data_IF_760718157409
#
_entry.id   IF_760718157409
#
_cell.length_a   1.000
_cell.length_b   1.000
_cell.length_c   1.000
_cell.angle_alpha   90.00
_cell.angle_beta   90.00
_cell.angle_gamma   90.00
#
_symmetry.space_group_name_H-M   'P 1'
#
loop_
_entity.id
_entity.type
_entity.pdbx_description
1 polymer ?
#
# COMPACT_ATOMS: atom_id res chain seq x y z
N UNK A 1 -9.89 -28.24 4.95
CA UNK A 1 -9.07 -28.14 4.08
C UNK A 1 -9.60 -27.44 2.86
N UNK A 2 -10.18 -27.80 2.38
CA UNK A 2 -10.85 -26.85 0.75
C UNK A 2 -10.99 -25.48 0.46
N UNK A 3 -11.65 -24.97 1.64
CA UNK A 3 -12.16 -23.36 1.90
C UNK A 3 -11.03 -22.60 2.61
N UNK A 4 -10.05 -23.48 2.73
CA UNK A 4 -8.02 -22.47 3.59
C UNK A 4 -7.51 -22.23 2.29
N UNK A 5 -7.78 -23.07 1.26
CA UNK A 5 -7.11 -23.09 -0.13
C UNK A 5 -7.78 -21.93 -1.09
N UNK A 6 -8.89 -22.23 -1.16
CA UNK A 6 -9.91 -21.15 -1.96
C UNK A 6 -9.11 -19.88 -1.31
N UNK A 7 -9.02 -19.30 -0.05
CA UNK A 7 -8.74 -17.89 0.16
C UNK A 7 -7.90 -17.74 0.12
N UNK A 8 -6.61 -18.85 0.24
CA UNK A 8 -5.27 -18.32 -0.11
C UNK A 8 -4.89 -18.24 -2.18
N UNK A 9 -5.53 -19.09 -2.58
CA UNK A 9 -5.73 -19.23 -3.87
C UNK A 9 -6.06 -17.35 -4.51
N UNK A 10 -7.16 -16.73 -3.39
CA UNK A 10 -8.16 -15.52 -4.29
C UNK A 10 -7.03 -14.54 -3.50
N UNK A 11 -6.36 -14.40 -2.71
CA UNK A 11 -5.25 -13.55 -2.11
C UNK A 11 -3.91 -13.07 -3.36
N UNK A 12 -3.53 -14.52 -3.65
CA UNK A 12 -2.70 -14.63 -4.19
C UNK A 12 -2.46 -14.14 -5.96
N UNK A 13 -4.13 -14.68 -6.50
CA UNK A 13 -4.91 -13.76 -7.72
C UNK A 13 -4.84 -12.13 -7.30
N UNK A 14 -5.20 -11.63 -6.56
CA UNK A 14 -5.56 -10.29 -5.34
C UNK A 14 -3.95 -9.68 -6.01
N UNK A 15 -3.02 -10.17 -5.45
CA UNK A 15 -1.54 -9.84 -5.20
C UNK A 15 -1.22 -9.39 -6.67
N UNK A 16 -1.19 -10.83 -7.35
CA UNK A 16 -0.37 -10.59 -8.36
C UNK A 16 -1.10 -9.64 -9.72
N UNK A 17 -2.72 -9.71 -9.64
CA UNK A 17 -3.70 -8.44 -10.46
C UNK A 17 -3.43 -7.22 -9.95
N UNK A 18 -3.04 -6.74 -8.21
CA UNK A 18 -2.82 -5.63 -8.16
C UNK A 18 -1.21 -4.78 -8.68
N UNK A 19 -0.42 -6.31 -8.66
CA UNK A 19 0.84 -5.80 -9.40
C UNK A 19 0.96 -5.66 -10.83
N UNK A 20 0.06 -6.33 -11.15
CA UNK A 20 -0.29 -6.26 -12.73
C UNK A 20 -0.98 -5.22 -13.28
N UNK A 21 -2.28 -4.61 -12.56
CA UNK A 21 -2.41 -3.40 -12.88
C UNK A 21 -1.89 -2.27 -12.85
N UNK A 22 -0.84 -2.31 -11.66
CA UNK A 22 -0.22 -1.28 -11.06
C UNK A 22 1.12 -0.83 -12.50
N UNK A 23 1.65 -1.62 -12.75
CA UNK A 23 2.48 -1.79 -13.83
C UNK A 23 2.00 -0.96 -15.25
N UNK A 24 1.06 -2.28 -15.81
CA UNK A 24 0.09 -1.93 -16.77
C UNK A 24 -0.16 -0.12 -16.66
N UNK A 25 -0.88 0.47 -15.85
CA UNK A 25 -1.24 1.59 -15.57
C UNK A 25 -0.11 2.59 -15.28
N UNK A 26 1.05 2.30 -14.84
CA UNK A 26 1.84 3.24 -14.52
C UNK A 26 2.72 3.29 -16.38
N UNK A 27 2.87 2.30 -16.93
CA UNK A 27 3.46 2.04 -18.43
C UNK A 27 2.67 2.78 -19.00
N UNK A 28 0.96 2.48 -19.66
CA UNK A 28 0.19 3.38 -20.00
C UNK A 28 -0.05 4.87 -19.26
N UNK A 29 0.66 5.42 -17.93
CA UNK A 29 0.71 6.61 -17.98
C UNK A 29 2.18 6.96 -18.39
N UNK A 30 3.00 6.62 -18.27
CA UNK A 30 4.08 6.82 -18.74
C UNK A 30 3.79 7.28 -20.68
N UNK A 31 3.35 6.31 -21.11
CA UNK A 31 3.34 6.56 -22.40
C UNK A 31 2.40 7.60 -23.20
N UNK A 32 1.30 8.27 -22.20
CA UNK A 32 -0.18 8.85 -23.01
C UNK A 32 0.41 10.24 -21.67
N UNK A 33 1.25 10.14 -20.52
CA UNK A 33 1.06 11.82 -19.42
C UNK A 33 2.53 12.30 -20.04
N UNK A 34 3.26 11.33 -19.97
CA UNK A 34 5.09 11.86 -19.79
C UNK A 34 5.02 13.49 -20.89
N UNK A 35 4.46 13.91 -21.82
CA UNK A 35 3.86 15.11 -22.39
C UNK A 35 3.92 16.20 -21.50
N UNK A 36 3.56 15.67 -20.49
CA UNK A 36 3.21 16.90 -19.50
C UNK A 36 1.92 17.95 -19.24
N UNK A 37 0.92 17.08 -20.00
CA UNK A 37 -0.31 17.68 -20.34
C UNK A 37 -1.20 16.51 -18.49
N UNK A 38 -1.75 17.85 -18.33
CA UNK A 38 -2.67 17.27 -17.19
C UNK A 38 -4.51 17.50 -17.98
N UNK A 39 -4.58 16.26 -18.02
CA UNK A 39 -5.78 15.85 -18.35
C UNK A 39 -7.00 15.88 -17.10
N UNK A 40 -8.06 16.74 -16.88
CA UNK A 40 -9.06 17.23 -15.87
C UNK A 40 -10.28 16.32 -16.04
N UNK A 41 -10.70 15.89 -14.99
CA UNK A 41 -12.07 15.29 -15.41
C UNK A 41 -13.20 15.04 -14.05
N UNK A 42 -14.03 15.14 -14.37
CA UNK A 42 -15.45 15.27 -13.28
C UNK A 42 -15.45 16.68 -12.47
N UNK A 43 -15.09 17.79 -13.47
CA UNK A 43 -15.16 18.99 -12.74
C UNK A 43 -14.35 19.25 -11.90
N UNK A 44 -12.85 18.78 -12.54
CA UNK A 44 -11.56 19.06 -11.84
C UNK A 44 -11.07 18.20 -10.09
N UNK A 45 -12.35 17.18 -10.51
CA UNK A 45 -12.19 16.31 -9.10
C UNK A 45 -11.04 15.38 -9.01
N UNK A 46 -10.92 14.88 -10.47
CA UNK A 46 -10.07 13.83 -11.29
C UNK A 46 -8.98 14.92 -12.12
N UNK A 47 -7.92 14.32 -11.60
CA UNK A 47 -6.75 14.20 -12.37
C UNK A 47 -5.74 13.66 -12.90
N UNK A 48 -5.28 13.57 -14.07
CA UNK A 48 -4.39 12.31 -14.51
C UNK A 48 -3.17 12.89 -15.07
N UNK A 49 -2.05 13.21 -14.25
CA UNK A 49 -0.81 13.70 -15.03
C UNK A 49 0.06 12.77 -14.14
N UNK A 50 1.69 13.03 -15.13
CA UNK A 50 2.73 12.66 -15.11
C UNK A 50 3.59 12.96 -13.95
N UNK A 51 3.85 12.04 -12.70
CA UNK A 51 4.90 12.73 -11.76
C UNK A 51 5.86 11.33 -11.38
N UNK A 52 7.23 11.90 -12.11
CA UNK A 52 8.21 11.24 -11.45
C UNK A 52 8.57 11.21 -9.84
N UNK A 53 7.84 10.39 -8.87
CA UNK A 53 7.63 10.45 -7.43
C UNK A 53 9.59 10.15 -6.31
N UNK A 54 10.04 10.89 -6.55
CA UNK A 54 11.48 10.62 -5.95
C UNK A 54 11.27 10.09 -4.17
N UNK A 55 10.21 10.89 -3.84
CA UNK A 55 10.16 10.72 -1.96
C UNK A 55 9.02 9.07 -1.79
N UNK A 56 8.62 9.42 -0.26
CA UNK A 56 7.86 8.28 -0.23
C UNK A 56 5.78 8.69 -0.73
N UNK A 57 5.44 8.17 0.05
CA UNK A 57 3.62 8.10 -0.27
C UNK A 57 3.61 9.71 -0.50
N UNK A 58 2.40 9.96 -1.53
CA UNK A 58 2.02 11.75 -2.13
C UNK A 58 3.38 12.68 -1.88
N UNK A 59 4.88 11.96 -1.99
CA UNK A 59 5.62 13.02 -2.46
C UNK A 59 6.31 13.28 -0.96
N UNK A 60 6.36 12.43 0.01
CA UNK A 60 6.83 12.82 1.16
C UNK A 60 8.59 12.66 1.25
N UNK A 61 9.08 13.33 1.73
CA UNK A 61 10.97 13.44 1.67
C UNK A 61 11.32 13.78 0.39
N UNK A 62 10.76 14.38 -0.68
CA UNK A 62 11.36 14.34 -1.91
C UNK A 62 12.38 15.77 -1.70
N UNK A 63 12.14 16.31 -0.95
CA UNK A 63 13.38 17.41 -1.17
C UNK A 63 14.44 17.01 -0.19
N UNK A 64 14.47 15.82 0.41
CA UNK A 64 15.47 15.08 1.37
C UNK A 64 16.59 14.61 0.18
N UNK A 65 17.80 14.58 0.45
CA UNK A 65 19.28 14.88 -0.24
C UNK A 65 19.03 13.68 -0.46
N UNK A 66 20.25 13.25 -1.76
CA UNK A 66 19.57 11.64 -2.81
C UNK A 66 20.23 10.46 -1.90
N UNK A 67 21.42 10.56 -1.28
CA UNK A 67 21.79 9.33 -0.15
C UNK A 67 20.93 9.14 1.43
N UNK A 68 20.09 9.96 1.87
CA UNK A 68 19.33 9.76 2.26
C UNK A 68 17.66 9.38 2.13
N UNK A 69 17.05 9.79 0.45
CA UNK A 69 15.93 9.63 0.08
C UNK A 69 16.23 7.77 -0.39
N UNK A 70 17.68 7.81 -1.05
CA UNK A 70 17.48 6.13 -1.28
C UNK A 70 18.11 5.14 -0.30
N UNK A 71 18.52 5.85 0.83
CA UNK A 71 18.30 4.75 2.03
C UNK A 71 17.64 4.67 2.69
N UNK A 72 15.97 6.03 2.75
CA UNK A 72 15.05 5.21 3.38
C UNK A 72 13.96 4.32 2.59
N UNK A 73 13.80 5.19 0.94
CA UNK A 73 12.68 4.40 -0.03
C UNK A 73 13.40 3.59 -0.42
N UNK A 74 14.60 3.00 -0.72
CA UNK A 74 14.75 1.59 -1.19
C UNK A 74 15.26 0.75 0.04
N UNK A 75 16.86 1.13 0.50
CA UNK A 75 16.98 0.10 1.62
C UNK A 75 16.31 -0.20 2.70
N UNK A 76 15.57 1.29 3.62
CA UNK A 76 14.91 0.29 4.64
C UNK A 76 13.90 0.31 4.40
N UNK A 77 12.54 0.32 3.39
CA UNK A 77 11.51 0.04 2.74
C UNK A 77 11.55 -1.45 2.13
N UNK A 78 13.02 -1.81 1.50
CA UNK A 78 12.93 -2.87 1.50
C UNK A 78 13.04 -4.27 2.36
N UNK A 79 13.68 -3.93 3.79
CA UNK A 79 14.12 -4.52 4.78
C UNK A 79 12.82 -4.74 5.79
N UNK A 80 11.81 -3.58 5.34
CA UNK A 80 10.77 -3.33 5.92
C UNK A 80 9.45 -4.62 5.44
N UNK A 81 9.43 -4.46 4.25
CA UNK A 81 8.79 -5.18 3.39
C UNK A 81 9.19 -6.82 3.22
N UNK A 82 10.30 -7.12 3.40
CA UNK A 82 11.11 -8.55 4.07
C UNK A 82 10.93 -9.15 4.87
N UNK A 83 11.22 -8.28 5.95
CA UNK A 83 10.51 -8.62 7.70
C UNK A 83 8.99 -9.01 7.47
N UNK A 84 8.21 -8.24 7.07
CA UNK A 84 6.62 -8.07 6.96
C UNK A 84 6.31 -9.67 5.98
N UNK A 85 6.89 -9.74 5.21
CA UNK A 85 7.03 -11.10 4.16
C UNK A 85 7.32 -12.16 5.03
N UNK A 86 8.46 -12.10 5.42
CA UNK A 86 8.95 -13.37 6.91
C UNK A 86 7.79 -13.48 7.82
N UNK A 87 7.04 -12.59 8.51
CA UNK A 87 6.15 -13.08 9.32
C UNK A 87 4.97 -13.37 8.72
N UNK A 88 4.47 -12.84 7.88
CA UNK A 88 3.41 -13.41 6.81
C UNK A 88 3.30 -14.90 6.50
N UNK A 89 4.75 -15.28 6.58
CA UNK A 89 5.34 -16.72 6.08
C UNK A 89 5.16 -17.67 7.32
N UNK A 90 5.82 -17.08 7.86
CA UNK A 90 6.08 -17.85 9.92
C UNK A 90 4.23 -17.83 10.63
N UNK A 91 3.70 -16.85 10.44
CA UNK A 91 3.04 -16.68 11.33
C UNK A 91 0.98 -17.02 10.67
N UNK A 92 0.27 -17.74 11.39
CA UNK A 92 -1.06 -17.99 10.08
C UNK A 92 -1.67 -17.04 10.89
N UNK A 93 -1.48 -16.09 9.72
CA UNK A 93 -2.48 -14.71 10.08
C UNK A 93 -3.70 -15.50 9.20
N UNK A 94 -5.16 -14.46 9.41
CA UNK A 94 -6.09 -15.18 8.64
C UNK A 94 -6.86 -13.56 8.92
N UNK A 95 -8.57 -14.06 8.01
CA UNK A 95 -8.85 -12.53 7.83
C UNK A 95 -8.51 -11.27 7.64
N UNK A 96 -8.92 -10.15 7.88
CA UNK A 96 -8.55 -8.88 7.74
C UNK A 96 -6.92 -8.55 7.54
N UNK A 97 -6.26 -9.37 9.02
CA UNK A 97 -4.68 -9.34 9.03
C UNK A 97 -4.26 -9.77 7.85
N UNK A 98 -4.66 -11.25 7.64
CA UNK A 98 -3.60 -11.42 5.97
C UNK A 98 -3.77 -10.67 5.31
N UNK A 99 -5.35 -10.25 5.00
CA UNK A 99 -5.75 -9.29 3.41
C UNK A 99 -4.85 -7.76 3.62
N UNK A 100 -4.91 -7.03 4.76
CA UNK A 100 -3.97 -5.86 5.20
C UNK A 100 -2.87 -6.51 4.70
N UNK A 101 -2.10 -7.53 5.12
CA UNK A 101 -0.47 -7.69 4.74
C UNK A 101 -0.31 -8.36 3.40
N UNK A 102 -1.25 -9.30 2.71
CA UNK A 102 -1.16 -8.85 1.37
C UNK A 102 -1.11 -7.80 0.72
N UNK A 103 -2.06 -6.92 0.72
CA UNK A 103 -2.23 -5.99 -0.16
C UNK A 103 -1.11 -4.73 -0.07
N UNK A 104 -0.43 -4.45 1.50
CA UNK A 104 0.59 -3.89 1.66
C UNK A 104 2.06 -4.16 1.34
N UNK A 105 1.82 -5.46 1.34
CA UNK A 105 3.45 -6.73 0.02
C UNK A 105 3.32 -6.31 -1.20
N UNK A 106 1.69 -6.51 -1.61
CA UNK A 106 1.85 -6.10 -3.39
C UNK A 106 2.36 -4.76 -3.49
N UNK A 107 1.68 -3.77 -2.94
CA UNK A 107 1.75 -2.41 -3.36
C UNK A 107 3.06 -1.55 -3.34
N UNK A 108 3.47 -2.10 -1.61
CA UNK A 108 5.00 -2.00 -1.19
C UNK A 108 6.00 -2.97 -2.18
N UNK A 109 5.87 -3.51 -2.40
CA UNK A 109 7.13 -4.41 -3.57
C UNK A 109 6.79 -4.05 -4.61
N UNK A 110 5.67 -3.49 -5.60
CA UNK A 110 5.23 -2.63 -6.99
C UNK A 110 6.45 -1.42 -6.80
N UNK A 111 6.14 -0.37 -5.91
CA UNK A 111 6.76 0.69 -5.52
C UNK A 111 8.35 0.78 -5.16
N UNK A 112 8.52 -0.49 -3.94
CA UNK A 112 9.86 -0.70 -4.19
C UNK A 112 10.84 -0.90 -5.63
N UNK A 113 10.28 -2.06 -6.37
CA UNK A 113 10.89 -2.28 -7.27
C UNK A 113 11.31 -1.18 -8.60
N UNK A 114 10.12 -0.52 -8.68
CA UNK A 114 10.41 0.84 -8.96
C UNK A 114 11.67 1.69 -8.84
N UNK A 115 11.78 1.84 -7.79
CA UNK A 115 12.92 2.43 -6.67
C UNK A 115 13.95 1.76 -7.14
N UNK A 116 14.19 0.42 -7.00
CA UNK A 116 15.51 -0.41 -7.04
C UNK A 116 15.99 -0.15 -8.73
N UNK A 117 15.26 -0.10 -9.51
CA UNK A 117 14.89 -0.43 -10.99
C UNK A 117 15.16 1.52 -11.51
N UNK A 118 14.38 2.38 -10.67
CA UNK A 118 15.16 3.60 -12.04
C UNK A 118 14.83 4.73 -10.74
N UNK A 119 15.15 4.85 -9.70
CA UNK A 119 15.14 5.52 -8.38
C UNK A 119 13.83 6.45 -8.44
N UNK A 120 13.09 6.35 -9.19
CA UNK A 120 11.82 6.77 -9.22
C UNK A 120 10.51 6.11 -9.15
N UNK A 121 9.09 6.25 -8.69
CA UNK A 121 8.05 6.16 -8.76
C UNK A 121 7.27 6.69 -9.71
N UNK A 122 6.61 6.14 -10.32
CA UNK A 122 5.44 6.60 -11.26
C UNK A 122 4.18 7.06 -10.64
N UNK A 123 3.61 8.31 -10.45
CA UNK A 123 2.48 8.64 -9.95
C UNK A 123 1.73 9.19 -10.93
N UNK A 124 0.42 9.09 -10.81
CA UNK A 124 -0.46 9.72 -12.31
C UNK A 124 -2.08 9.95 -12.06
N UNK A 125 -2.40 9.95 -10.50
CA UNK A 125 -3.54 9.94 -10.04
C UNK A 125 -4.02 10.93 -8.97
N UNK A 126 -4.36 12.29 -9.32
CA UNK A 126 -4.72 13.58 -8.19
C UNK A 126 -6.22 13.67 -8.31
N UNK A 127 -6.80 13.63 -7.00
CA UNK A 127 -7.91 13.52 -6.57
C UNK A 127 -8.20 15.22 -5.82
N UNK A 128 -9.76 15.39 -5.54
CA UNK A 128 -9.85 16.72 -4.86
C UNK A 128 -10.45 17.73 -5.27
N UNK A 129 -10.73 18.90 -4.91
CA UNK A 129 -12.50 19.77 -5.01
C UNK A 129 -11.25 21.11 -4.77
N UNK A 130 -11.65 21.71 -5.94
CA UNK A 130 -10.91 23.05 -5.79
C UNK A 130 -9.28 23.17 -5.28
N UNK A 131 -9.26 23.85 -4.22
CA UNK A 131 -7.55 23.69 -3.62
C UNK A 131 -7.00 22.76 -2.86
N UNK A 132 -7.94 22.41 -2.22
CA UNK A 132 -7.91 20.76 -1.29
C UNK A 132 -8.13 19.40 -2.64
N UNK A 133 -6.31 19.09 -2.89
CA UNK A 133 -6.31 17.81 -3.37
C UNK A 133 -5.36 17.24 -2.40
N UNK A 134 -5.39 16.06 -2.96
CA UNK A 134 -4.49 14.52 -2.92
C UNK A 134 -3.16 15.30 -3.42
N UNK A 135 -1.92 14.69 -2.88
CA UNK A 135 -0.71 14.60 -3.71
C UNK A 135 -0.97 13.17 -4.78
N UNK A 136 -0.28 13.20 -5.96
CA UNK A 136 -0.13 12.36 -7.11
C UNK A 136 0.03 11.33 -6.40
N UNK A 137 -0.40 10.07 -7.34
CA UNK A 137 -0.49 8.44 -6.30
C UNK A 137 -0.77 7.43 -7.42
N UNK A 138 -0.44 6.32 -7.41
CA UNK A 138 -0.54 5.06 -8.39
C UNK A 138 -2.13 4.23 -7.59
N UNK A 139 -1.77 3.41 -8.81
CA UNK A 139 -2.62 1.73 -8.13
C UNK A 139 -1.71 1.31 -7.03
N UNK A 140 -0.70 1.18 -6.69
CA UNK A 140 -0.08 0.51 -5.95
C UNK A 140 -0.33 1.30 -4.26
N UNK A 141 -0.84 2.40 -4.67
CA UNK A 141 -0.65 3.44 -3.23
C UNK A 141 -2.47 2.98 -2.64
N UNK A 142 -2.80 2.82 -3.53
CA UNK A 142 -4.28 2.58 -3.62
C UNK A 142 -4.27 1.07 -2.70
N UNK A 143 -3.33 -0.01 -2.89
CA UNK A 143 -3.58 -0.80 -2.70
C UNK A 143 -2.73 -1.03 -1.02
N UNK A 144 -1.76 -0.22 -0.81
CA UNK A 144 -1.06 0.14 0.61
C UNK A 144 -2.46 0.42 1.35
N UNK A 145 -3.09 2.06 1.00
CA UNK A 145 -4.34 2.15 1.72
C UNK A 145 -5.10 1.27 2.41
N UNK A 146 -5.73 0.53 1.19
CA UNK A 146 -6.87 -0.54 1.69
C UNK A 146 -5.75 -1.59 2.72
N UNK A 147 -4.68 -2.00 2.37
CA UNK A 147 -3.85 -2.81 3.06
C UNK A 147 -4.08 -2.21 4.74
N UNK A 148 -3.80 -0.84 4.99
CA UNK A 148 -3.22 -0.69 6.23
C UNK A 148 -4.80 -0.11 6.87
N UNK A 149 -5.71 0.59 6.44
CA UNK A 149 -7.06 -0.08 6.80
C UNK A 149 -7.52 -1.32 7.26
N UNK A 150 -7.62 -2.29 6.80
CA UNK A 150 -7.56 -3.44 6.87
C UNK A 150 -6.87 -3.84 8.05
N UNK A 151 -6.00 -3.83 8.74
CA UNK A 151 -4.80 -4.29 9.44
C UNK A 151 -5.52 -3.36 10.55
N UNK A 152 -5.94 -1.84 10.41
CA UNK A 152 -6.67 -1.28 11.20
C UNK A 152 -7.56 -1.81 12.00
N UNK A 153 -8.76 -1.78 11.04
CA UNK A 153 -9.94 -3.15 11.33
C UNK A 153 -10.03 -4.12 11.80
N UNK A 154 -8.76 -5.05 11.68
CA UNK A 154 -8.27 -5.81 12.38
C UNK A 154 -8.13 -5.93 13.99
N UNK A 155 -7.34 -4.89 14.27
CA UNK A 155 -6.87 -4.43 15.52
C UNK A 155 -7.94 -3.95 16.17
N UNK A 156 -8.85 -3.30 15.64
CA UNK A 156 -10.26 -2.84 16.76
C UNK A 156 -11.11 -4.05 16.61
N UNK A 157 -11.23 -5.13 16.36
CA UNK A 157 -11.89 -6.18 16.15
C UNK A 157 -11.33 -6.98 17.80
N UNK A 158 -9.70 -6.96 17.61
CA UNK A 158 -8.98 -7.73 18.97
C UNK A 158 -9.21 -7.54 19.80
N UNK A 159 -9.39 -6.15 20.00
CA UNK A 159 -9.32 -5.23 21.52
C UNK A 159 -11.00 -5.33 21.88
N UNK A 160 -12.33 -5.30 20.80
CA UNK A 160 -13.80 -5.36 21.43
C UNK A 160 -14.10 -6.95 22.13
N UNK A 161 -13.28 -8.14 21.84
CA UNK A 161 -13.25 -9.26 22.13
C UNK A 161 -12.82 -9.72 23.34
N UNK A 162 -12.43 -8.47 23.46
CA UNK A 162 -11.65 -8.96 25.22
C UNK A 162 -12.14 -8.51 25.93
N UNK A 163 -13.51 -9.05 26.57
CA UNK A 163 -14.40 -8.30 27.22
C UNK A 163 -13.53 -8.79 28.64
N UNK A 164 -14.13 -7.80 29.79
CA UNK A 164 -13.85 -8.16 31.18
C UNK A 164 -14.59 -9.03 32.50
N UNK A 165 -14.21 -10.42 31.46
CA UNK A 165 -15.27 -11.26 32.45
C UNK A 165 -14.55 -12.25 33.14
N UNK A 166 -12.94 -12.19 32.74
CA UNK A 166 -12.13 -12.73 33.77
C UNK A 166 -11.23 -12.37 34.57
N UNK A 167 -12.05 -11.26 35.65
CA UNK A 167 -11.95 -10.64 36.74
C UNK A 167 -12.96 -12.06 37.98
N UNK A 168 -12.49 -12.90 38.21
CA UNK A 168 -13.34 -13.90 39.46
C UNK A 168 -12.26 -12.86 40.86
N UNK A 169 -13.36 -12.37 41.35
CA UNK A 169 -13.11 -12.00 42.61
C UNK A 169 -12.96 -13.34 43.50
N UNK A 170 -11.42 -12.97 44.13
CA UNK A 170 -10.75 -14.21 44.79
C UNK A 170 -11.68 -14.70 46.07
N UNK A 171 -12.01 -15.67 45.99
CA UNK A 171 -13.08 -15.81 47.76
C UNK A 171 -11.96 -15.81 48.67
N UNK A 172 -12.35 -14.75 49.79
CA UNK A 172 -11.34 -15.27 51.18
C UNK A 172 -12.21 -16.43 51.78
N UNK A 173 -10.82 -17.10 52.27
CA UNK A 173 -11.07 -18.32 53.84
C UNK A 173 -11.37 -17.37 54.70
#
# INVERSE_FOLDING_TARGET
>A
MRHRNSIRLALLIAVVSTIGCDRVTKHVATMVLAGGEVHSYLADTVRLEYVENTGGFLGLGADLPDAWRTTLFTAINGVVLLVMAVEALRFRWRGWLLTGVCLVLAGGASNWVDRVARGTVVDFMNLGVGPLRTGVFNVADVAIMLGVAALALSGFRSTHNASPSDQEPGHPA
#
